data_IF_813874957302
#
_entry.id   IF_813874957302
#
_cell.length_a   1.000
_cell.length_b   1.000
_cell.length_c   1.000
_cell.angle_alpha   90.00
_cell.angle_beta   90.00
_cell.angle_gamma   90.00
#
_symmetry.space_group_name_H-M   'P 1'
#
loop_
_entity.id
_entity.type
_entity.pdbx_description
1 polymer ?
#
# COMPACT_ATOMS: atom_id res chain seq x y z
N UNK A 1 -9.88 9.12 -9.04
CA UNK A 1 -10.12 9.78 -10.15
C UNK A 1 -11.31 10.56 -9.99
N UNK A 2 -12.21 11.10 -9.26
CA UNK A 2 -13.28 12.43 -9.32
C UNK A 2 -12.57 13.32 -8.85
N UNK A 3 -12.27 13.42 -7.87
CA UNK A 3 -11.44 14.68 -7.13
C UNK A 3 -10.40 15.20 -7.74
N UNK A 4 -9.31 13.83 -8.82
CA UNK A 4 -8.17 14.68 -9.38
C UNK A 4 -8.99 15.37 -10.48
N UNK A 5 -10.03 14.90 -11.29
CA UNK A 5 -10.80 15.55 -12.57
C UNK A 5 -11.15 16.86 -12.11
N UNK A 6 -11.29 17.23 -10.85
CA UNK A 6 -11.66 18.93 -10.70
C UNK A 6 -10.50 19.69 -10.14
N UNK A 7 -9.60 19.34 -9.79
CA UNK A 7 -8.06 19.88 -9.92
C UNK A 7 -7.75 20.05 -11.35
N UNK A 8 -7.59 22.62 -11.15
CA UNK A 8 -7.45 22.82 -12.25
C UNK A 8 -5.83 22.23 -12.65
N UNK A 9 -4.95 22.45 -11.89
CA UNK A 9 -3.66 22.33 -12.21
C UNK A 9 -3.13 20.74 -11.77
N UNK A 10 -3.15 19.48 -12.44
CA UNK A 10 -3.21 18.64 -12.54
C UNK A 10 -1.87 18.10 -11.57
N UNK A 11 -0.82 19.01 -12.05
CA UNK A 11 0.72 18.48 -11.32
C UNK A 11 0.67 18.61 -10.11
N UNK A 12 0.18 19.53 -9.13
CA UNK A 12 -0.28 19.68 -7.85
C UNK A 12 -0.87 18.57 -7.00
N UNK A 13 -1.43 17.97 -7.90
CA UNK A 13 -2.47 16.66 -6.75
C UNK A 13 -1.52 15.28 -7.38
N UNK A 14 -1.58 14.22 -6.01
CA UNK A 14 -1.12 12.64 -6.52
C UNK A 14 -1.75 12.25 -5.26
N UNK A 15 -1.57 10.62 -5.16
CA UNK A 15 -1.84 9.54 -4.68
C UNK A 15 -1.34 9.06 -3.78
N UNK A 16 -1.41 8.68 -2.65
CA UNK A 16 -0.77 8.14 -1.12
C UNK A 16 -1.86 6.53 -1.46
N UNK A 17 -1.74 5.64 -1.34
CA UNK A 17 -2.08 4.41 -1.12
C UNK A 17 -1.57 4.22 0.54
N UNK A 18 -2.66 3.05 1.27
CA UNK A 18 -2.30 2.69 2.44
C UNK A 18 -2.66 0.98 2.39
N UNK A 19 -1.63 0.06 2.17
CA UNK A 19 -1.73 -1.03 2.41
C UNK A 19 -3.23 -1.78 3.40
N UNK A 20 -2.84 -1.32 4.89
CA UNK A 20 -3.74 -1.07 5.54
C UNK A 20 -5.00 -1.22 5.43
N UNK A 21 -5.72 0.65 5.39
CA UNK A 21 -6.92 1.12 4.36
C UNK A 21 -7.43 1.03 3.20
N UNK A 22 -6.50 -0.24 1.87
CA UNK A 22 -7.02 -0.87 0.99
C UNK A 22 -7.73 -2.35 1.01
N UNK A 23 -6.88 -2.68 2.36
CA UNK A 23 -7.82 -4.28 2.80
C UNK A 23 -9.10 -3.75 3.67
N UNK A 24 -8.57 -2.92 4.71
CA UNK A 24 -10.27 -2.35 5.39
C UNK A 24 -11.02 -1.87 4.13
N UNK A 25 -11.07 -1.32 3.16
CA UNK A 25 -12.12 -1.05 2.06
C UNK A 25 -12.74 -1.92 1.70
N UNK A 26 -12.34 -2.99 1.55
CA UNK A 26 -13.05 -4.34 0.84
C UNK A 26 -12.09 -5.02 -0.46
N UNK A 27 -10.66 -3.85 -0.92
CA UNK A 27 -9.76 -4.13 -1.66
C UNK A 27 -8.59 -5.75 -1.65
N UNK A 28 -8.84 -6.62 -1.71
CA UNK A 28 -8.21 -7.60 -1.93
C UNK A 28 -6.54 -7.51 -2.53
N UNK A 29 -5.47 -7.51 -1.91
CA UNK A 29 -4.24 -7.36 -2.41
C UNK A 29 -3.38 -8.73 -1.97
N UNK A 30 -3.76 -9.48 -1.42
CA UNK A 30 -2.38 -10.22 -0.39
C UNK A 30 -2.06 -11.46 -1.28
N UNK A 31 -2.83 -11.79 -2.37
CA UNK A 31 -2.58 -12.67 -3.54
C UNK A 31 -1.82 -11.60 -4.69
N UNK A 32 -0.84 -13.08 -5.23
CA UNK A 32 -0.60 -12.41 -6.80
C UNK A 32 -1.63 -12.08 -7.54
N UNK A 33 -2.79 -12.39 -7.23
CA UNK A 33 -4.19 -12.28 -8.53
C UNK A 33 -4.88 -11.02 -8.22
N UNK A 34 -5.13 -11.48 -6.75
CA UNK A 34 -5.71 -10.54 -6.23
C UNK A 34 -5.23 -8.61 -6.34
N UNK A 35 -3.63 -8.95 -6.26
CA UNK A 35 -2.75 -7.50 -6.69
C UNK A 35 -3.04 -7.60 -8.00
N UNK A 36 -2.43 -8.24 -8.84
CA UNK A 36 -2.41 -7.93 -10.05
C UNK A 36 -3.58 -7.15 -10.23
N UNK A 37 -4.96 -7.51 -9.86
CA UNK A 37 -6.40 -6.89 -10.85
C UNK A 37 -6.74 -5.61 -10.07
N UNK A 38 -6.19 -5.64 -8.68
CA UNK A 38 -6.63 -4.13 -7.83
C UNK A 38 -5.50 -3.13 -8.49
N UNK A 39 -4.36 -3.19 -8.58
CA UNK A 39 -3.20 -2.57 -8.85
C UNK A 39 -3.90 -1.98 -10.37
N UNK A 40 -4.38 -3.22 -11.75
CA UNK A 40 -4.99 -2.66 -12.72
C UNK A 40 -6.01 -1.79 -12.65
N UNK A 41 -6.76 -1.90 -12.42
CA UNK A 41 -8.10 -1.61 -11.85
C UNK A 41 -7.58 0.22 -11.15
N UNK A 42 -6.94 0.55 -10.36
CA UNK A 42 -5.97 1.62 -10.01
C UNK A 42 -5.60 2.90 -11.17
N UNK A 43 -4.86 1.90 -12.12
CA UNK A 43 -4.12 2.27 -13.09
C UNK A 43 -5.01 2.25 -14.18
N UNK A 44 -6.02 1.71 -14.75
CA UNK A 44 -7.16 2.35 -15.57
C UNK A 44 -8.00 3.47 -14.90
N UNK A 45 -8.31 3.72 -13.81
CA UNK A 45 -9.27 4.50 -13.14
C UNK A 45 -8.57 5.70 -12.83
N UNK A 46 -7.28 5.81 -12.41
CA UNK A 46 -6.46 6.88 -12.01
C UNK A 46 -5.16 7.20 -12.33
N UNK A 47 -4.32 5.87 -12.92
CA UNK A 47 -3.23 5.90 -13.21
C UNK A 47 -2.11 6.17 -12.69
N UNK A 48 -1.00 4.84 -12.34
CA UNK A 48 0.09 5.10 -12.10
C UNK A 48 1.05 6.60 -11.45
N UNK A 49 1.25 7.43 -12.72
CA UNK A 49 1.44 8.62 -12.92
C UNK A 49 1.12 9.63 -11.78
N UNK A 50 -0.34 9.11 -11.23
CA UNK A 50 -0.59 9.70 -10.11
C UNK A 50 0.07 8.84 -8.57
N UNK A 51 0.76 7.98 -8.26
CA UNK A 51 0.73 7.17 -7.35
C UNK A 51 2.19 8.03 -6.81
N UNK A 52 2.54 8.80 -6.02
CA UNK A 52 3.34 9.62 -5.80
C UNK A 52 3.92 8.87 -4.42
N UNK A 53 3.11 7.66 -3.44
CA UNK A 53 3.58 7.44 -1.85
C UNK A 53 2.73 6.67 -1.75
N UNK A 54 3.35 5.84 -0.66
CA UNK A 54 2.70 4.64 -0.35
C UNK A 54 2.76 4.06 1.35
N UNK A 55 1.91 4.19 2.22
CA UNK A 55 2.16 3.76 3.60
C UNK A 55 2.09 2.13 3.66
N UNK A 56 3.22 1.73 4.03
CA UNK A 56 3.23 -0.02 4.13
C UNK A 56 2.95 -0.30 5.64
N UNK A 57 1.95 -0.66 5.74
CA UNK A 57 1.54 -1.51 6.75
C UNK A 57 0.93 -2.72 7.12
N UNK A 58 0.91 -3.59 8.32
CA UNK A 58 -0.05 -4.65 8.28
C UNK A 58 -1.01 -4.06 8.86
N UNK A 59 -2.10 -5.29 8.61
CA UNK A 59 -3.31 -4.85 9.46
C UNK A 59 -3.67 -5.87 10.46
N UNK A 60 -4.47 -5.51 11.73
CA UNK A 60 -5.13 -6.78 12.74
C UNK A 60 -6.47 -7.05 11.96
N UNK A 61 -6.97 -6.75 10.99
CA UNK A 61 -8.57 -6.65 10.85
C UNK A 61 -8.30 -6.93 9.21
N UNK A 62 -9.04 -7.79 8.99
CA UNK A 62 -9.36 -8.46 7.84
C UNK A 62 -10.37 -7.54 6.90
N UNK A 63 -10.12 -8.10 5.43
CA UNK A 63 -10.67 -7.52 4.57
C UNK A 63 -11.89 -6.94 4.50
N UNK A 64 -12.70 -5.76 3.73
CA UNK A 64 -13.73 -5.26 3.94
C UNK A 64 -14.39 -4.86 4.98
N UNK A 65 -13.44 -5.05 6.61
CA UNK A 65 -14.42 -4.96 7.66
C UNK A 65 -14.51 -3.22 7.81
N UNK A 66 -13.78 -2.08 7.40
CA UNK A 66 -13.65 -0.91 7.33
C UNK A 66 -13.39 -0.38 8.85
N UNK A 67 -12.67 -1.50 9.70
CA UNK A 67 -11.81 -0.57 10.83
C UNK A 67 -10.27 -0.99 10.27
N UNK A 68 -9.86 0.52 10.01
CA UNK A 68 -8.47 0.94 10.30
C UNK A 68 -7.73 0.63 11.69
N UNK A 69 -6.79 -0.62 11.78
CA UNK A 69 -6.10 -0.69 12.97
C UNK A 69 -5.04 -1.54 12.36
N UNK A 70 -3.75 -0.37 12.26
CA UNK A 70 -2.26 -1.21 11.93
C UNK A 70 -1.66 -2.10 12.45
N UNK A 71 -0.74 -2.95 12.19
CA UNK A 71 0.17 -3.55 12.93
C UNK A 71 1.24 -3.90 12.43
N UNK A 72 2.56 -4.35 13.04
CA UNK A 72 3.89 -4.60 12.67
C UNK A 72 3.98 -5.50 11.31
N UNK A 73 4.71 -5.10 10.31
CA UNK A 73 4.76 -5.66 9.66
C UNK A 73 5.22 -7.43 9.77
N UNK A 74 4.44 -8.35 9.05
CA UNK A 74 4.30 -9.84 9.15
C UNK A 74 3.62 -10.20 10.53
N UNK A 75 3.21 -9.44 11.59
CA UNK A 75 2.25 -9.42 12.88
C UNK A 75 0.91 -9.56 12.68
N UNK A 76 0.46 -9.24 11.35
CA UNK A 76 -1.08 -9.25 11.09
C UNK A 76 -1.61 -10.00 9.57
N UNK A 77 -2.78 -9.86 9.38
CA UNK A 77 -3.61 -10.70 8.25
C UNK A 77 -2.93 -10.40 7.16
N UNK A 78 -2.20 -9.66 6.31
CA UNK A 78 -1.77 -9.35 5.47
C UNK A 78 -1.06 -10.43 4.92
N UNK A 79 -0.02 -10.83 5.49
CA UNK A 79 0.79 -11.93 4.93
C UNK A 79 2.07 -10.96 4.47
N UNK A 80 3.44 -12.04 4.56
CA UNK A 80 4.77 -11.81 3.64
C UNK A 80 4.80 -11.23 2.12
N UNK A 81 4.11 -11.99 1.64
CA UNK A 81 3.53 -12.42 0.53
C UNK A 81 3.25 -10.85 -0.44
N UNK A 82 2.42 -10.18 0.48
CA UNK A 82 2.02 -8.61 -0.13
C UNK A 82 3.37 -7.91 -0.30
N UNK A 83 3.27 -7.65 1.03
CA UNK A 83 5.16 -6.97 1.01
C UNK A 83 6.16 -7.11 0.14
N UNK A 84 6.44 -8.47 -0.16
CA UNK A 84 7.73 -8.94 -1.09
C UNK A 84 7.02 -8.47 -2.33
N UNK A 85 6.01 -8.79 -3.04
CA UNK A 85 5.23 -8.29 -4.06
C UNK A 85 5.38 -7.08 -4.13
N UNK A 86 5.07 -6.08 -3.25
CA UNK A 86 5.48 -4.66 -3.61
C UNK A 86 7.10 -4.11 -3.50
N UNK A 87 7.85 -4.59 -2.64
CA UNK A 87 9.55 -4.92 -2.61
C UNK A 87 10.02 -4.92 -3.83
N UNK A 88 9.05 -5.93 -5.06
CA UNK A 88 10.20 -6.39 -5.76
C UNK A 88 9.55 -5.96 -7.61
N UNK A 89 8.43 -4.63 -6.93
CA UNK A 89 7.49 -4.03 -8.32
C UNK A 89 8.12 -2.90 -8.82
N UNK A 90 8.71 -2.86 -10.02
CA UNK A 90 9.58 -1.88 -10.24
C UNK A 90 8.83 -0.15 -10.28
N UNK A 91 7.13 -0.59 -10.68
CA UNK A 91 6.48 0.61 -10.36
C UNK A 91 6.54 1.09 -8.91
N UNK A 92 7.14 0.64 -8.03
CA UNK A 92 7.25 1.32 -6.86
C UNK A 92 8.48 1.69 -6.05
N UNK A 93 9.38 1.50 -7.45
CA UNK A 93 10.82 2.15 -7.27
C UNK A 93 10.86 3.70 -7.52
N UNK A 94 11.34 3.77 -6.56
CA UNK A 94 12.04 5.79 -6.25
C UNK A 94 10.93 6.40 -5.78
N UNK A 95 9.84 5.92 -4.87
CA UNK A 95 8.80 6.04 -4.66
C UNK A 95 9.03 6.13 -3.03
N UNK A 96 8.37 6.97 -1.76
CA UNK A 96 8.57 6.87 -0.85
C UNK A 96 7.68 5.80 -0.51
N UNK A 97 8.07 4.59 0.45
CA UNK A 97 7.23 3.69 1.27
C UNK A 97 7.48 4.13 2.65
N UNK A 98 6.78 4.78 3.34
CA UNK A 98 6.46 4.90 4.98
C UNK A 98 5.70 4.15 5.46
N UNK A 99 6.59 3.54 6.77
CA UNK A 99 5.72 2.70 8.01
C UNK A 99 4.78 4.01 8.82
N UNK A 100 3.59 3.38 9.20
CA UNK A 100 3.12 4.15 10.40
C UNK A 100 2.54 2.76 11.30
N UNK A 101 3.31 1.79 11.44
CA UNK A 101 3.06 0.50 12.22
C UNK A 101 3.49 1.08 13.80
N UNK A 102 2.59 0.26 15.03
CA UNK A 102 2.20 0.49 15.94
C UNK A 102 3.36 0.79 16.74
N UNK A 103 4.87 0.40 16.66
CA UNK A 103 5.75 -0.14 17.41
C UNK A 103 6.87 0.51 16.97
N UNK A 104 7.35 1.72 17.23
CA UNK A 104 8.42 2.79 16.96
C UNK A 104 9.39 2.03 16.90
N UNK A 105 10.02 1.66 18.27
CA UNK A 105 11.45 0.46 18.35
C UNK A 105 11.17 -0.41 17.44
N UNK A 106 10.14 -0.86 16.11
CA UNK A 106 10.98 -1.59 16.05
C UNK A 106 10.92 -1.37 13.94
N UNK A 107 10.97 -0.16 14.04
CA UNK A 107 10.66 0.06 12.61
C UNK A 107 12.18 0.28 11.98
N UNK A 108 13.42 0.24 12.63
CA UNK A 108 14.60 0.11 12.31
C UNK A 108 14.63 -1.72 11.38
N UNK A 109 13.93 -2.43 12.22
CA UNK A 109 13.91 -3.54 11.96
C UNK A 109 12.98 -4.14 10.81
N UNK A 110 11.64 -3.33 10.66
CA UNK A 110 10.87 -3.29 9.72
C UNK A 110 11.64 -3.24 8.37
N UNK A 111 12.32 -2.02 8.61
CA UNK A 111 12.74 -1.23 7.04
C UNK A 111 13.83 -2.84 6.45
N UNK A 112 14.67 -2.99 7.50
CA UNK A 112 15.34 -4.15 7.55
C UNK A 112 14.96 -5.18 6.60
N UNK A 113 13.95 -5.49 7.32
CA UNK A 113 13.18 -6.90 6.70
C UNK A 113 12.70 -6.74 4.84
N UNK A 114 12.22 -5.30 5.10
CA UNK A 114 11.75 -4.71 3.82
C UNK A 114 12.46 -4.65 2.50
N UNK A 115 13.40 -4.36 2.87
CA UNK A 115 15.10 -4.48 2.35
C UNK A 115 15.46 -5.20 1.76
N UNK A 116 14.96 -7.02 2.32
CA UNK A 116 15.72 -7.89 2.14
C UNK A 116 14.47 -8.82 1.32
N UNK A 117 13.71 -8.28 1.13
CA UNK A 117 12.18 -8.94 0.96
C UNK A 117 12.79 -8.33 -1.40
N UNK A 118 13.61 -7.45 -1.32
CA UNK A 118 13.85 -6.75 -2.75
C UNK A 118 15.11 -7.61 -3.27
#
# INVERSE_FOLDING_TARGET
AHIIDKVEDKSRVGVCIDTAHTLAAGYEIRTEESFKNTFRAFDEIIGFNYLKGMHINDSKKEVGTKVDRHDSIGEGVMGMLLFEMIMKDDRFNNMPLILETPVEELWSVEIKMLYKLK
#
